data_IF_851473923404
#
_entry.id   IF_851473923404
#
_cell.length_a   1.000
_cell.length_b   1.000
_cell.length_c   1.000
_cell.angle_alpha   90.00
_cell.angle_beta   90.00
_cell.angle_gamma   90.00
#
_symmetry.space_group_name_H-M   'P 1'
#
loop_
_entity.id
_entity.type
_entity.pdbx_description
1 polymer ?
#
# COMPACT_ATOMS: atom_id res chain seq x y z
N UNK A 1 17.48 -1.93 70.66
CA UNK A 1 16.44 -3.01 69.97
C UNK A 1 15.65 -2.74 69.30
N UNK A 2 15.33 -1.89 67.97
CA UNK A 2 14.32 -2.14 67.24
C UNK A 2 14.82 -0.08 66.76
N UNK A 3 14.90 0.56 66.11
CA UNK A 3 15.04 0.65 64.56
C UNK A 3 13.31 0.90 64.00
N UNK A 4 12.56 2.12 64.39
CA UNK A 4 11.47 2.15 63.35
C UNK A 4 12.00 2.96 62.13
N UNK A 5 13.02 2.72 61.41
CA UNK A 5 12.96 3.42 59.85
C UNK A 5 11.48 4.10 59.34
N UNK A 6 12.42 5.57 60.11
CA UNK A 6 11.20 6.88 59.02
C UNK A 6 11.98 6.67 57.27
N UNK A 7 11.31 6.22 56.44
CA UNK A 7 11.08 6.15 55.23
C UNK A 7 11.73 7.92 54.69
N UNK A 8 12.42 8.20 54.41
CA UNK A 8 12.65 9.28 53.25
C UNK A 8 12.15 8.47 52.13
N UNK A 9 10.76 9.75 51.53
CA UNK A 9 10.12 9.11 50.86
C UNK A 9 11.51 9.38 49.08
N UNK A 10 11.84 8.42 48.75
CA UNK A 10 12.32 8.48 47.68
C UNK A 10 11.77 9.61 46.06
N UNK A 11 12.10 10.23 46.24
CA UNK A 11 11.43 11.61 44.83
C UNK A 11 12.99 10.78 44.04
N UNK A 12 12.47 9.63 43.20
CA UNK A 12 13.20 9.18 41.94
C UNK A 12 12.89 10.66 40.74
N UNK A 13 13.24 11.72 41.08
CA UNK A 13 13.49 12.23 40.03
C UNK A 13 14.83 11.65 39.21
N UNK A 14 14.58 11.87 37.90
CA UNK A 14 15.95 11.27 37.08
C UNK A 14 15.33 9.63 36.12
N UNK A 15 13.90 9.95 35.26
CA UNK A 15 13.92 9.29 34.02
C UNK A 15 14.07 9.94 32.52
N UNK A 16 14.53 10.59 32.83
CA UNK A 16 15.18 11.26 31.37
C UNK A 16 15.00 10.41 30.28
N UNK A 17 14.04 10.01 29.61
CA UNK A 17 14.16 9.52 28.09
C UNK A 17 13.25 10.54 27.37
N UNK A 18 13.59 12.09 27.63
CA UNK A 18 13.52 12.89 26.69
C UNK A 18 15.21 12.88 26.23
N UNK A 19 15.02 12.89 24.92
CA UNK A 19 15.98 13.32 23.98
C UNK A 19 17.13 11.79 24.05
N UNK A 20 16.57 11.40 22.91
CA UNK A 20 17.30 11.01 21.76
C UNK A 20 16.40 10.97 20.09
N UNK A 21 15.69 11.89 20.51
CA UNK A 21 15.39 12.24 18.86
C UNK A 21 16.74 12.60 18.56
N UNK A 22 17.31 11.80 18.38
CA UNK A 22 18.57 11.84 17.10
C UNK A 22 18.45 12.51 16.04
N UNK A 23 18.14 13.98 16.09
CA UNK A 23 18.41 14.93 15.20
C UNK A 23 19.37 14.33 13.81
N UNK A 24 18.69 14.21 13.15
CA UNK A 24 19.00 13.35 11.98
C UNK A 24 18.63 14.41 11.09
N UNK A 25 19.51 15.12 11.03
CA UNK A 25 19.74 16.01 9.75
C UNK A 25 19.57 14.97 8.54
N UNK A 26 18.11 15.44 8.17
CA UNK A 26 17.75 14.80 6.81
C UNK A 26 18.98 14.91 5.62
N UNK A 27 19.82 14.55 6.02
CA UNK A 27 21.06 14.71 4.88
C UNK A 27 20.75 14.30 3.85
N UNK A 28 20.30 15.68 2.60
CA UNK A 28 19.87 15.67 1.39
C UNK A 28 21.38 14.96 1.03
N UNK A 29 21.45 13.52 1.12
CA UNK A 29 22.12 12.47 0.26
C UNK A 29 21.62 12.22 -1.78
N UNK A 30 22.14 13.50 -1.89
CA UNK A 30 21.87 13.34 -3.48
C UNK A 30 22.92 12.16 -3.96
N UNK A 31 22.28 11.12 -4.00
CA UNK A 31 22.99 9.77 -4.26
C UNK A 31 21.97 9.13 -5.09
N UNK A 32 22.16 9.45 -6.29
CA UNK A 32 21.86 9.07 -7.52
C UNK A 32 21.18 7.54 -7.57
N UNK A 33 20.12 7.64 -7.04
CA UNK A 33 18.85 6.47 -7.27
C UNK A 33 18.11 6.84 -8.64
N UNK A 34 17.99 5.30 -9.03
CA UNK A 34 16.97 5.84 -10.32
C UNK A 34 15.65 6.53 -10.48
N UNK A 35 16.16 7.47 -11.47
CA UNK A 35 15.03 8.25 -11.52
C UNK A 35 13.84 8.41 -11.18
N UNK A 36 13.62 7.45 -11.49
CA UNK A 36 11.82 6.59 -11.12
C UNK A 36 11.46 6.99 -9.62
N UNK A 37 12.26 7.08 -9.06
CA UNK A 37 11.37 7.76 -7.06
C UNK A 37 11.39 8.92 -7.22
N UNK A 38 12.23 9.89 -7.70
CA UNK A 38 11.99 11.38 -7.55
C UNK A 38 10.52 11.44 -8.56
N UNK A 39 10.31 11.48 -9.73
CA UNK A 39 9.04 11.48 -10.31
C UNK A 39 8.58 10.21 -10.76
N UNK A 40 7.97 9.65 -10.04
CA UNK A 40 6.98 8.30 -10.73
C UNK A 40 5.86 8.42 -11.58
N UNK A 41 4.90 9.62 -12.04
CA UNK A 41 4.05 9.66 -12.21
C UNK A 41 3.73 9.65 -13.55
N UNK A 42 5.01 10.03 -14.14
CA UNK A 42 4.81 10.67 -15.80
C UNK A 42 4.87 8.82 -16.19
N UNK A 43 5.96 7.93 -15.77
CA UNK A 43 6.04 6.80 -16.38
C UNK A 43 4.73 5.93 -15.58
N UNK A 44 4.97 6.09 -14.60
CA UNK A 44 3.52 5.06 -13.95
C UNK A 44 2.01 5.35 -14.98
N UNK A 45 1.85 6.66 -14.99
CA UNK A 45 0.54 6.89 -16.14
C UNK A 45 0.73 6.19 -17.50
N UNK A 46 2.17 6.55 -17.90
CA UNK A 46 2.63 5.82 -19.44
C UNK A 46 1.86 4.15 -19.26
N UNK A 47 2.38 3.22 -18.40
CA UNK A 47 2.32 2.14 -18.05
C UNK A 47 0.66 1.60 -17.97
N UNK A 48 0.40 2.50 -17.22
CA UNK A 48 -1.13 2.66 -16.63
C UNK A 48 -2.20 2.85 -18.07
N UNK A 49 -1.60 3.32 -18.73
CA UNK A 49 -2.67 3.55 -19.82
C UNK A 49 -2.15 2.63 -21.20
N UNK A 50 -0.99 2.04 -21.38
CA UNK A 50 -0.73 0.87 -22.33
C UNK A 50 -1.17 -0.25 -21.60
N UNK A 51 -1.49 -0.62 -20.45
CA UNK A 51 -1.90 -1.99 -19.84
C UNK A 51 -3.41 -1.81 -20.01
N UNK A 52 -4.38 -0.30 -20.24
CA UNK A 52 -5.63 0.11 -20.18
C UNK A 52 -5.92 -0.21 -21.75
N UNK A 53 -5.19 0.58 -22.29
CA UNK A 53 -5.47 0.13 -23.97
C UNK A 53 -5.14 -1.35 -24.31
N UNK A 54 -4.45 -2.23 -23.85
CA UNK A 54 -3.87 -3.80 -23.69
C UNK A 54 -5.73 -3.97 -23.32
N UNK A 55 -6.01 -4.21 -22.53
CA UNK A 55 -7.60 -4.64 -21.85
C UNK A 55 -8.36 -3.96 -22.98
N UNK A 56 -8.32 -2.99 -23.61
CA UNK A 56 -9.41 -2.76 -24.29
C UNK A 56 -9.01 -3.52 -25.83
N UNK A 57 -7.87 -3.34 -26.52
CA UNK A 57 -8.33 -3.96 -27.96
C UNK A 57 -7.21 -5.45 -27.78
N UNK A 58 -6.79 -5.86 -26.97
CA UNK A 58 -6.64 -7.45 -26.93
C UNK A 58 -7.58 -8.12 -27.22
N UNK A 59 -8.88 -8.31 -25.88
CA UNK A 59 -9.56 -9.37 -26.08
C UNK A 59 -10.73 -9.01 -27.67
N UNK A 60 -11.20 -10.24 -27.85
CA UNK A 60 -11.97 -10.42 -29.67
C UNK A 60 -13.03 -9.63 -29.04
N UNK A 61 -13.91 -8.94 -29.96
CA UNK A 61 -15.38 -8.43 -29.52
C UNK A 61 -16.27 -9.26 -29.01
N UNK A 62 -16.55 -10.43 -29.54
CA UNK A 62 -17.18 -11.26 -28.70
C UNK A 62 -17.44 -11.57 -27.14
N UNK A 63 -15.86 -11.52 -26.71
CA UNK A 63 -15.21 -11.32 -25.24
C UNK A 63 -15.50 -10.05 -24.55
N UNK A 64 -15.05 -8.80 -25.05
CA UNK A 64 -15.98 -7.94 -24.80
C UNK A 64 -16.69 -7.07 -24.72
N UNK A 65 -17.65 -7.60 -25.35
CA UNK A 65 -19.51 -7.79 -25.44
C UNK A 65 -20.19 -8.11 -23.81
N UNK A 66 -19.32 -9.34 -23.74
CA UNK A 66 -20.23 -10.20 -22.37
C UNK A 66 -19.10 -9.52 -21.15
N UNK A 67 -18.00 -9.32 -21.36
CA UNK A 67 -17.24 -9.31 -20.44
C UNK A 67 -16.56 -7.68 -19.73
N UNK A 68 -16.96 -7.17 -20.45
CA UNK A 68 -16.41 -5.21 -20.56
C UNK A 68 -16.25 -5.00 -19.14
N UNK A 69 -17.39 -5.25 -18.35
CA UNK A 69 -17.57 -4.48 -17.36
C UNK A 69 -16.56 -5.16 -15.89
N UNK A 70 -16.15 -6.54 -16.28
CA UNK A 70 -15.27 -7.40 -15.10
C UNK A 70 -14.10 -6.57 -15.76
N UNK A 71 -13.23 -6.78 -16.74
CA UNK A 71 -12.05 -6.33 -17.65
C UNK A 71 -12.20 -4.93 -16.98
N UNK A 72 -12.79 -4.09 -16.83
CA UNK A 72 -12.91 -2.75 -16.63
C UNK A 72 -12.74 -2.45 -15.08
N UNK A 73 -13.52 -3.00 -14.15
CA UNK A 73 -13.31 -3.15 -12.76
C UNK A 73 -12.08 -3.75 -12.44
N UNK A 74 -11.16 -4.92 -13.17
CA UNK A 74 -9.85 -4.99 -13.08
C UNK A 74 -9.12 -4.43 -13.51
N UNK A 75 -9.12 -3.48 -14.21
CA UNK A 75 -8.50 -2.24 -14.76
C UNK A 75 -8.57 -1.35 -13.38
N UNK A 76 -9.51 -0.72 -13.25
CA UNK A 76 -9.39 0.15 -11.88
C UNK A 76 -8.37 -0.50 -10.88
N UNK A 77 -8.50 -1.36 -10.65
CA UNK A 77 -7.78 -2.37 -9.46
C UNK A 77 -6.39 -2.42 -9.74
N UNK A 78 -5.77 -2.23 -11.14
CA UNK A 78 -4.46 -2.00 -11.46
C UNK A 78 -4.29 -0.84 -10.80
N UNK A 79 -5.11 0.28 -11.32
CA UNK A 79 -4.33 1.45 -10.96
C UNK A 79 -4.50 1.52 -10.02
N UNK A 80 -5.37 1.29 -8.77
CA UNK A 80 -5.55 1.51 -7.36
C UNK A 80 -4.28 0.64 -6.73
N UNK A 81 -3.97 -0.56 -7.03
CA UNK A 81 -3.06 -1.17 -6.88
C UNK A 81 -1.71 -0.38 -6.91
N UNK A 82 -1.17 0.10 -8.25
CA UNK A 82 -0.22 1.16 -8.48
C UNK A 82 0.24 1.69 -7.65
N UNK A 83 -0.69 2.53 -7.35
CA UNK A 83 -0.94 4.08 -6.61
C UNK A 83 -1.18 3.85 -5.17
N UNK A 84 -1.61 2.74 -4.76
CA UNK A 84 -1.22 1.81 -3.23
C UNK A 84 0.34 1.30 -2.98
N UNK A 85 0.89 0.80 -4.34
CA UNK A 85 2.63 0.75 -4.09
C UNK A 85 3.15 1.61 -3.91
N UNK A 86 2.77 2.95 -4.77
CA UNK A 86 4.36 3.51 -4.91
C UNK A 86 3.87 4.84 -4.14
N UNK A 87 2.60 4.87 -3.20
CA UNK A 87 2.47 5.41 -2.00
C UNK A 87 3.16 5.13 -1.05
N UNK A 88 2.91 3.68 -0.79
CA UNK A 88 3.76 2.43 0.12
C UNK A 88 4.97 2.51 0.12
N UNK A 89 5.64 2.01 -1.19
CA UNK A 89 7.22 2.51 -1.35
C UNK A 89 7.93 3.65 -0.81
N UNK A 90 7.12 5.22 -1.12
CA UNK A 90 7.24 6.13 -1.32
C UNK A 90 7.53 6.47 0.46
N UNK A 91 6.37 5.97 1.22
CA UNK A 91 6.64 5.82 3.02
C UNK A 91 8.03 5.34 3.56
N UNK A 92 7.83 4.10 2.99
CA UNK A 92 8.94 3.06 2.84
C UNK A 92 10.49 3.55 2.99
N UNK A 93 10.72 4.62 1.77
CA UNK A 93 12.10 5.48 1.34
C UNK A 93 12.29 6.62 2.43
N UNK A 94 11.67 7.24 2.74
CA UNK A 94 11.20 8.38 3.34
C UNK A 94 11.03 8.65 5.02
N UNK A 95 10.76 7.45 5.30
CA UNK A 95 10.84 7.21 7.12
C UNK A 95 11.57 6.01 7.41
N UNK A 96 13.07 6.00 7.12
CA UNK A 96 14.06 5.67 7.35
C UNK A 96 14.51 5.67 9.22
N UNK A 97 14.55 4.61 9.71
CA UNK A 97 14.73 4.35 11.12
C UNK A 97 13.33 4.81 12.12
N UNK A 98 11.70 5.13 11.38
CA UNK A 98 10.56 5.05 12.02
C UNK A 98 9.72 3.46 12.05
N UNK A 99 9.22 2.74 12.89
CA UNK A 99 8.25 1.69 12.52
C UNK A 99 7.01 2.02 11.60
N UNK A 100 7.11 3.36 11.28
CA UNK A 100 5.80 3.64 10.26
C UNK A 100 6.71 3.13 8.94
N UNK A 101 7.77 2.89 8.53
CA UNK A 101 7.76 2.35 7.76
C UNK A 101 7.17 0.74 7.05
N UNK A 102 7.46 -0.17 8.49
CA UNK A 102 6.66 -1.16 8.01
C UNK A 102 5.19 -1.12 7.25
N UNK A 103 4.17 -0.31 8.36
CA UNK A 103 2.91 0.11 7.59
C UNK A 103 2.60 0.75 6.10
N UNK A 104 3.92 1.42 6.04
CA UNK A 104 3.93 1.55 3.86
C UNK A 104 4.25 0.16 3.09
N UNK A 105 4.94 -0.71 3.39
CA UNK A 105 5.31 -1.89 2.96
C UNK A 105 4.57 -2.88 3.18
N UNK A 106 4.05 -3.00 4.18
CA UNK A 106 2.86 -3.99 3.97
C UNK A 106 1.45 -3.91 4.20
N UNK A 107 1.32 -2.37 3.62
CA UNK A 107 -0.10 -2.40 2.54
C UNK A 107 0.44 -2.44 1.65
N UNK A 108 1.44 -1.83 0.82
CA UNK A 108 1.88 -2.08 -0.65
C UNK A 108 2.17 -3.66 -0.84
N UNK A 109 2.22 -4.45 -0.23
CA UNK A 109 2.36 -5.86 -0.24
C UNK A 109 1.20 -6.69 -0.75
N UNK A 110 -0.01 -6.24 0.45
CA UNK A 110 -1.42 -6.57 0.37
C UNK A 110 -1.70 -5.88 -0.99
N UNK A 111 -1.75 -4.80 -1.28
CA UNK A 111 -2.83 -4.11 -2.43
C UNK A 111 -2.03 -5.55 -3.52
N UNK A 112 -0.84 -5.38 -3.89
CA UNK A 112 -0.17 -6.16 -4.93
C UNK A 112 -0.83 -7.80 -5.24
N UNK A 113 -0.89 -7.92 -4.02
CA UNK A 113 -1.04 -9.31 -3.71
C UNK A 113 -2.38 -9.64 -4.03
N UNK A 114 -3.55 -8.77 -3.87
CA UNK A 114 -5.26 -8.08 -3.93
C UNK A 114 -5.37 -8.09 -5.26
N UNK A 115 -4.50 -7.18 -6.09
CA UNK A 115 -4.27 -6.90 -7.48
C UNK A 115 -3.79 -8.20 -8.52
N UNK A 116 -2.54 -9.11 -7.67
CA UNK A 116 -2.55 -10.62 -8.27
C UNK A 116 -4.20 -11.32 -8.41
N UNK A 117 -4.78 -11.47 -7.29
CA UNK A 117 -5.65 -12.33 -7.05
C UNK A 117 -7.11 -12.14 -8.09
N UNK A 118 -6.99 -10.40 -8.35
CA UNK A 118 -8.17 -10.00 -9.04
C UNK A 118 -8.02 -10.35 -10.50
N UNK A 119 -6.55 -10.14 -11.11
CA UNK A 119 -6.62 -10.49 -12.20
C UNK A 119 -6.50 -12.14 -12.40
N UNK A 120 -6.17 -12.76 -11.63
CA UNK A 120 -5.70 -14.58 -12.02
C UNK A 120 -7.44 -14.89 -11.70
N UNK A 121 -8.19 -14.49 -10.74
CA UNK A 121 -9.63 -14.63 -10.87
C UNK A 121 -10.16 -13.90 -12.72
N UNK A 122 -10.01 -13.15 -12.46
CA UNK A 122 -10.77 -12.50 -13.96
C UNK A 122 -10.56 -12.90 -15.27
N UNK A 123 -8.75 -13.33 -15.10
CA UNK A 123 -8.66 -14.25 -16.17
C UNK A 123 -9.08 -15.48 -16.30
N UNK A 124 -9.25 -16.43 -15.39
CA UNK A 124 -9.99 -17.80 -15.84
C UNK A 124 -11.65 -17.74 -15.02
N UNK A 125 -12.40 -16.75 -14.69
CA UNK A 125 -13.74 -16.51 -15.55
C UNK A 125 -13.70 -16.15 -16.69
N UNK A 126 -13.00 -15.09 -17.49
CA UNK A 126 -13.36 -14.89 -19.08
C UNK A 126 -13.15 -16.37 -19.95
N UNK A 127 -11.73 -16.72 -19.60
CA UNK A 127 -10.95 -17.74 -20.05
C UNK A 127 -11.51 -19.44 -19.76
N UNK A 128 -12.22 -19.36 -18.81
CA UNK A 128 -12.76 -20.60 -18.55
C UNK A 128 -14.39 -21.10 -17.98
N UNK A 129 -14.78 -19.96 -18.00
CA UNK A 129 -16.48 -19.42 -17.48
C UNK A 129 -16.60 -19.69 -15.62
N UNK A 130 -15.43 -20.05 -15.23
CA UNK A 130 -15.37 -20.37 -14.04
C UNK A 130 -14.28 -19.37 -13.14
N UNK A 131 -14.74 -19.16 -11.54
CA UNK A 131 -13.63 -18.51 -10.38
C UNK A 131 -12.51 -19.45 -10.37
N UNK A 132 -11.65 -19.15 -9.93
CA UNK A 132 -10.44 -19.93 -9.01
C UNK A 132 -11.27 -21.01 -7.72
N UNK A 133 -11.91 -19.43 -7.12
CA UNK A 133 -12.57 -19.92 -6.02
C UNK A 133 -13.80 -20.27 -5.78
N UNK A 134 -14.33 -21.12 -6.35
CA UNK A 134 -15.61 -22.21 -6.07
C UNK A 134 -16.27 -21.32 -5.55
N UNK A 135 -15.87 -20.81 -4.22
CA UNK A 135 -16.94 -21.06 -3.06
C UNK A 135 -17.40 -19.26 -3.27
N UNK A 136 -16.66 -18.81 -3.88
CA UNK A 136 -17.11 -17.15 -4.54
C UNK A 136 -17.52 -17.10 -6.11
N UNK A 137 -18.27 -18.16 -6.40
CA UNK A 137 -18.95 -18.33 -7.81
C UNK A 137 -20.18 -17.49 -7.85
N UNK A 138 -20.64 -17.35 -6.75
CA UNK A 138 -22.06 -16.04 -6.64
C UNK A 138 -21.70 -14.99 -6.42
N UNK A 139 -20.84 -14.86 -5.62
CA UNK A 139 -20.34 -12.97 -4.66
C UNK A 139 -19.21 -12.64 -5.79
N UNK A 140 -19.61 -11.13 -6.30
CA UNK A 140 -18.35 -10.91 -6.47
C UNK A 140 -16.90 -10.54 -5.76
N UNK A 141 -15.55 -11.46 -6.31
CA UNK A 141 -14.97 -11.47 -5.50
C UNK A 141 -13.94 -9.88 -5.92
N UNK A 142 -14.01 -9.69 -6.70
CA UNK A 142 -13.30 -8.18 -7.53
C UNK A 142 -14.17 -7.30 -6.73
N UNK A 143 -15.31 -7.37 -6.04
CA UNK A 143 -16.05 -5.70 -5.60
C UNK A 143 -15.25 -5.95 -4.02
N UNK A 144 -15.03 -7.81 -3.20
CA UNK A 144 -14.26 -7.76 -2.29
C UNK A 144 -12.86 -7.34 -2.24
N UNK A 145 -11.91 -7.56 -3.33
CA UNK A 145 -10.98 -6.80 -3.15
C UNK A 145 -10.54 -5.74 -3.46
N UNK A 146 -11.60 -4.66 -4.46
CA UNK A 146 -12.03 -3.51 -4.29
C UNK A 146 -11.54 -3.09 -2.83
N UNK A 147 -12.84 -3.34 -2.63
CA UNK A 147 -12.81 -2.78 -1.00
C UNK A 147 -11.93 -2.77 0.44
N UNK A 148 -10.67 -3.85 -0.08
CA UNK A 148 -9.49 -4.20 0.75
C UNK A 148 -8.61 -2.97 0.06
N UNK A 149 -8.40 -2.71 -1.15
CA UNK A 149 -7.58 -1.76 -1.32
C UNK A 149 -7.60 -0.25 -1.00
N UNK A 150 -9.18 -0.57 -1.08
CA UNK A 150 -9.51 1.22 -0.30
C UNK A 150 -8.82 1.25 1.09
N UNK A 151 -9.37 0.34 1.76
CA UNK A 151 -8.70 0.32 3.43
C UNK A 151 -7.59 0.55 3.23
N UNK A 152 -6.99 -0.36 2.38
CA UNK A 152 -5.44 -0.32 2.26
C UNK A 152 -4.63 1.29 2.00
N UNK A 153 -5.37 1.98 0.98
CA UNK A 153 -5.02 3.18 0.65
C UNK A 153 -5.52 4.51 1.58
N UNK A 154 -6.62 4.18 2.27
CA UNK A 154 -6.83 4.84 3.24
C UNK A 154 -6.32 4.80 4.66
N UNK A 155 -5.80 3.56 5.07
CA UNK A 155 -4.61 3.66 5.74
C UNK A 155 -3.09 4.27 5.77
N UNK A 156 -2.78 4.07 4.25
CA UNK A 156 -1.39 4.84 3.64
C UNK A 156 -1.70 6.23 3.66
N UNK A 157 -2.89 6.57 3.20
CA UNK A 157 -3.22 8.26 3.59
C UNK A 157 -3.16 8.44 5.05
N UNK A 158 -3.56 7.94 6.31
CA UNK A 158 -3.25 8.03 7.74
C UNK A 158 -2.34 8.33 8.02
N UNK A 159 -1.59 7.36 7.57
CA UNK A 159 0.01 7.15 7.57
C UNK A 159 1.10 8.22 7.06
N UNK A 160 0.51 8.97 6.20
CA UNK A 160 1.33 10.30 5.43
C UNK A 160 0.77 11.45 6.13
N UNK A 161 -0.35 11.41 6.72
CA UNK A 161 -0.85 12.64 7.84
C UNK A 161 -0.26 12.88 8.71
N UNK A 162 0.27 11.61 9.63
CA UNK A 162 1.03 11.35 10.69
C UNK A 162 2.33 12.16 10.37
N UNK A 163 2.67 11.73 9.35
CA UNK A 163 4.32 12.27 9.09
C UNK A 163 4.50 13.19 8.66
N UNK A 164 3.31 14.30 7.93
CA UNK A 164 3.54 15.35 7.82
C UNK A 164 2.81 16.58 9.03
N UNK A 165 2.33 15.52 10.28
CA UNK A 165 1.53 16.48 11.49
C UNK A 165 3.31 16.64 12.32
N UNK A 166 4.21 15.80 11.98
CA UNK A 166 5.53 15.97 12.84
C UNK A 166 6.80 16.71 12.24
N UNK A 167 6.15 17.94 10.96
CA UNK A 167 7.18 18.70 10.72
C UNK A 167 6.19 19.88 11.03
#
# INVERSE_FOLDING_TARGET
MSSEQNVPENDEETGDNIEFEEERTYDESLGMGPSFFENPWPKTVLILTLVGLGIVLLPPMDVWAVWNYTLLGTYGLIIIASIGTIIGFRIWFTTEGSRLRYGGIANAMVVIVCAALGVIDTLFWVGLGRSVFPQFSDSPLLSFLLVIQVFCLYSIWLLRRVIRGEE
#
